data_IF_950629457079
#
_entry.id   IF_950629457079
#
_cell.length_a   1.000
_cell.length_b   1.000
_cell.length_c   1.000
_cell.angle_alpha   90.00
_cell.angle_beta   90.00
_cell.angle_gamma   90.00
#
_symmetry.space_group_name_H-M   'P 1'
#
loop_
_entity.id
_entity.type
_entity.pdbx_description
1 polymer ?
#
# COMPACT_ATOMS: atom_id res chain seq x y z
N UNK A 1 -15.12 -3.58 14.69
CA UNK A 1 -15.04 -5.53 14.39
C UNK A 1 -14.83 -6.17 12.79
N UNK A 2 -15.75 -5.32 12.00
CA UNK A 2 -15.89 -6.05 10.74
C UNK A 2 -14.64 -5.91 9.72
N UNK A 3 -12.97 -5.38 10.13
CA UNK A 3 -12.28 -5.36 9.40
C UNK A 3 -11.28 -6.57 9.11
N UNK A 4 -11.14 -7.51 9.70
CA UNK A 4 -10.36 -8.43 10.02
C UNK A 4 -10.95 -9.46 9.22
N UNK A 5 -12.15 -9.71 8.71
CA UNK A 5 -12.57 -10.59 8.08
C UNK A 5 -12.57 -10.89 6.98
N UNK A 6 -12.60 -9.53 5.51
CA UNK A 6 -12.38 -9.26 4.39
C UNK A 6 -10.87 -10.07 4.13
N UNK A 7 -10.37 -9.73 4.84
CA UNK A 7 -8.51 -9.97 4.26
C UNK A 7 -8.34 -11.61 4.17
N UNK A 8 -9.19 -11.61 5.43
CA UNK A 8 -9.28 -13.68 5.48
C UNK A 8 -9.79 -14.01 4.41
N UNK A 9 -10.50 -13.75 4.01
CA UNK A 9 -11.46 -14.23 2.61
C UNK A 9 -10.96 -13.73 1.69
N UNK A 10 -9.99 -13.17 1.51
CA UNK A 10 -8.99 -12.93 0.20
C UNK A 10 -7.75 -13.75 0.36
N UNK A 11 -7.52 -14.36 1.51
CA UNK A 11 -6.04 -14.60 1.42
C UNK A 11 -5.74 -16.02 0.42
N UNK A 12 -4.94 -15.78 -0.66
CA UNK A 12 -5.04 -16.91 -1.43
C UNK A 12 -4.23 -17.57 -1.08
N UNK A 13 -4.16 -18.89 -1.46
CA UNK A 13 -3.53 -20.65 -0.92
C UNK A 13 -1.91 -20.03 -0.91
N UNK A 14 -1.35 -19.97 -1.92
CA UNK A 14 -0.22 -19.62 -2.06
C UNK A 14 0.51 -18.47 -1.69
N UNK A 15 -0.14 -17.64 -1.00
CA UNK A 15 0.61 -16.99 0.66
C UNK A 15 1.50 -17.75 1.36
N UNK A 16 2.67 -17.56 1.16
CA UNK A 16 4.00 -17.74 2.64
C UNK A 16 4.16 -16.65 3.82
N UNK A 17 3.76 -16.75 4.63
CA UNK A 17 3.79 -16.22 5.88
C UNK A 17 5.07 -16.62 6.72
N UNK A 18 5.94 -15.59 6.76
CA UNK A 18 6.92 -15.62 7.63
C UNK A 18 6.28 -16.46 9.54
N UNK A 19 7.02 -17.19 9.94
CA UNK A 19 6.49 -17.16 11.62
C UNK A 19 7.39 -16.26 12.61
N UNK A 20 7.92 -15.54 12.19
CA UNK A 20 9.12 -13.81 12.97
C UNK A 20 7.98 -13.01 13.15
N UNK A 21 8.24 -12.56 14.55
CA UNK A 21 7.84 -11.52 14.89
C UNK A 21 8.55 -10.61 15.71
N UNK A 22 8.44 -9.29 14.69
CA UNK A 22 9.68 -8.15 14.91
C UNK A 22 8.83 -7.50 16.33
N UNK A 23 10.40 -7.47 16.57
CA UNK A 23 10.90 -6.56 18.02
C UNK A 23 10.38 -5.03 17.52
N UNK A 24 9.36 -4.27 17.75
CA UNK A 24 9.23 -3.42 16.95
C UNK A 24 9.75 -2.30 18.18
N UNK A 25 10.20 -2.41 19.16
CA UNK A 25 11.12 -1.63 20.65
C UNK A 25 12.52 -1.62 19.67
N UNK A 26 12.97 -2.61 18.82
CA UNK A 26 14.42 -2.95 18.53
C UNK A 26 14.51 -1.94 16.97
N UNK A 27 13.93 -1.99 16.33
CA UNK A 27 13.79 -1.55 15.18
C UNK A 27 14.20 -0.54 14.57
N UNK A 28 15.08 0.00 13.92
CA UNK A 28 15.27 1.56 13.81
C UNK A 28 14.29 2.45 13.69
N UNK A 29 13.51 2.56 13.14
CA UNK A 29 11.59 3.30 12.99
C UNK A 29 11.10 3.57 14.50
N UNK A 30 11.65 2.73 15.32
CA UNK A 30 11.12 3.28 16.65
C UNK A 30 11.00 4.51 17.24
N UNK A 31 12.50 4.87 16.91
CA UNK A 31 12.59 6.38 17.78
C UNK A 31 11.74 7.58 17.03
N UNK A 32 10.70 7.27 17.10
CA UNK A 32 9.64 7.94 16.52
C UNK A 32 8.21 7.61 17.07
N UNK A 33 7.84 6.84 18.08
CA UNK A 33 6.50 5.96 18.73
C UNK A 33 5.86 7.33 19.44
N UNK A 34 5.79 7.95 18.37
CA UNK A 34 4.07 9.06 19.42
C UNK A 34 3.08 8.85 18.45
N UNK A 35 3.46 8.69 17.41
CA UNK A 35 2.20 8.52 16.07
C UNK A 35 1.42 7.07 15.69
N UNK A 36 2.07 5.98 16.43
CA UNK A 36 1.25 4.79 15.58
C UNK A 36 0.20 4.80 15.89
N UNK A 37 -1.18 5.72 16.56
CA UNK A 37 -2.31 5.64 16.75
C UNK A 37 -3.28 6.39 15.96
N UNK A 38 -2.55 7.46 15.05
CA UNK A 38 -3.06 8.62 13.93
C UNK A 38 -3.18 8.51 12.54
N UNK A 39 -3.26 6.60 12.09
CA UNK A 39 -3.26 6.49 10.70
C UNK A 39 -5.05 6.44 10.95
N UNK A 40 -5.61 7.43 11.53
CA UNK A 40 -7.00 7.88 11.30
C UNK A 40 -7.25 8.80 9.95
N UNK A 41 -7.06 7.96 9.05
CA UNK A 41 -7.61 8.83 8.05
C UNK A 41 -8.71 9.65 8.97
N UNK A 42 -9.02 11.51 8.02
CA UNK A 42 -9.56 11.79 8.57
C UNK A 42 -11.25 11.15 8.12
N UNK A 43 -12.35 11.00 9.39
CA UNK A 43 -13.59 10.57 9.05
C UNK A 43 -14.17 11.67 8.75
N UNK A 44 -13.71 12.79 9.01
CA UNK A 44 -14.75 13.97 8.44
C UNK A 44 -14.81 13.89 7.18
N UNK A 45 -16.26 13.96 6.48
CA UNK A 45 -16.72 14.26 5.21
C UNK A 45 -16.74 15.86 5.00
N UNK A 46 -16.19 16.15 5.53
CA UNK A 46 -16.48 17.63 4.86
C UNK A 46 -15.35 18.09 4.14
N UNK A 47 -14.38 17.39 3.89
CA UNK A 47 -13.04 17.65 3.19
C UNK A 47 -13.44 16.81 1.76
N UNK A 48 -13.86 16.75 0.73
CA UNK A 48 -14.12 16.16 -0.62
C UNK A 48 -13.29 16.77 -1.23
N UNK A 49 -12.73 18.08 -1.16
CA UNK A 49 -11.17 18.71 -1.86
C UNK A 49 -10.13 18.00 -1.62
N UNK A 50 -9.76 17.86 -0.29
CA UNK A 50 -9.17 16.66 0.05
C UNK A 50 -8.70 15.14 -0.51
N UNK A 51 -9.89 14.46 -0.76
CA UNK A 51 -10.07 13.59 -0.93
C UNK A 51 -9.74 13.50 -2.93
N UNK A 52 -10.23 14.78 -3.40
CA UNK A 52 -10.20 14.39 -4.94
C UNK A 52 -8.72 15.50 -5.06
N UNK A 53 -7.82 15.84 -4.43
CA UNK A 53 -6.55 16.77 -4.23
C UNK A 53 -6.00 15.01 -3.91
N UNK A 54 -5.93 14.03 -3.10
CA UNK A 54 -5.43 13.17 -3.10
C UNK A 54 -5.75 12.16 -4.02
N UNK A 55 -7.13 12.14 -4.86
CA UNK A 55 -6.61 11.33 -6.08
C UNK A 55 -6.14 11.74 -7.39
N UNK A 56 -5.91 12.88 -7.19
CA UNK A 56 -5.66 13.56 -8.71
C UNK A 56 -3.98 13.70 -8.26
N UNK A 57 -3.33 13.09 -9.78
CA UNK A 57 -1.36 13.13 -8.77
C UNK A 57 -1.00 14.21 -8.73
N UNK A 58 -1.41 15.07 -8.81
CA UNK A 58 -0.91 16.68 -8.92
C UNK A 58 -0.41 16.99 -7.49
N UNK A 59 -1.03 17.26 -6.27
CA UNK A 59 -1.07 17.92 -5.43
C UNK A 59 -0.75 16.50 -4.12
N UNK A 60 -0.68 14.91 -4.08
CA UNK A 60 -0.82 14.22 -2.76
C UNK A 60 0.42 13.30 -3.21
N UNK A 61 0.27 11.88 -3.40
CA UNK A 61 1.04 10.48 -3.67
C UNK A 61 1.40 10.75 -5.00
N UNK A 62 1.24 11.55 -6.28
CA UNK A 62 1.91 11.59 -7.51
C UNK A 62 3.28 12.75 -7.24
N UNK A 63 3.17 13.36 -6.73
CA UNK A 63 4.41 14.41 -5.92
C UNK A 63 5.33 13.86 -5.11
N UNK A 64 5.29 12.88 -4.26
CA UNK A 64 5.81 12.28 -2.79
C UNK A 64 6.33 10.37 -4.11
N UNK A 65 5.47 10.46 -5.26
CA UNK A 65 5.82 9.42 -6.22
C UNK A 65 7.07 9.70 -6.58
N UNK A 66 7.16 11.04 -7.40
CA UNK A 66 8.21 11.55 -8.01
C UNK A 66 9.43 11.84 -7.06
N UNK A 67 9.05 12.17 -6.05
CA UNK A 67 10.38 12.86 -4.87
C UNK A 67 10.54 11.49 -4.39
N UNK A 68 9.93 10.08 -4.10
CA UNK A 68 10.94 9.03 -3.33
C UNK A 68 10.41 8.07 -4.85
N UNK A 69 10.80 8.25 -5.84
CA UNK A 69 11.12 7.58 -7.40
C UNK A 69 12.44 6.45 -7.18
N UNK A 70 13.42 7.16 -6.48
CA UNK A 70 14.28 6.30 -6.13
C UNK A 70 14.37 5.22 -5.58
N UNK A 71 13.92 5.28 -4.07
CA UNK A 71 13.35 4.58 -3.16
C UNK A 71 12.41 3.50 -3.47
N UNK A 72 11.20 4.15 -4.02
CA UNK A 72 10.23 3.21 -4.13
C UNK A 72 10.60 1.97 -5.22
N UNK A 73 11.24 2.35 -6.64
CA UNK A 73 11.97 1.69 -7.51
C UNK A 73 12.87 0.63 -7.18
N UNK A 74 13.49 0.65 -5.90
CA UNK A 74 14.72 0.11 -5.22
C UNK A 74 14.25 -0.69 -4.26
N UNK A 75 12.67 -0.16 -3.55
CA UNK A 75 11.90 -1.48 -3.13
C UNK A 75 11.47 -2.04 -3.87
N UNK A 76 10.84 -2.28 -4.81
CA UNK A 76 10.15 -2.54 -5.69
C UNK A 76 11.43 -3.98 -5.98
N UNK A 77 12.31 -3.58 -7.02
CA UNK A 77 13.43 -4.12 -6.99
C UNK A 77 14.06 -5.77 -5.91
N UNK A 78 14.14 -4.92 -4.82
CA UNK A 78 15.06 -5.44 -3.75
C UNK A 78 14.32 -6.37 -2.64
N UNK A 79 13.11 -5.79 -2.25
CA UNK A 79 12.05 -6.46 -1.55
C UNK A 79 10.98 -7.36 -1.96
N UNK A 80 10.96 -8.11 -1.21
CA UNK A 80 9.57 -9.00 -1.34
C UNK A 80 8.54 -8.60 -1.36
N UNK A 81 7.55 -9.28 -1.79
CA UNK A 81 5.83 -8.83 -1.29
C UNK A 81 5.25 -10.01 -1.30
N UNK A 82 3.60 -10.08 -1.26
CA UNK A 82 2.76 -11.05 -1.46
C UNK A 82 3.34 -11.97 -3.21
N UNK A 83 3.34 -11.29 -4.10
CA UNK A 83 3.63 -11.32 -5.68
C UNK A 83 4.76 -11.37 -5.68
N UNK A 84 5.67 -10.77 -5.25
CA UNK A 84 6.86 -10.67 -5.88
C UNK A 84 8.08 -11.45 -4.89
N UNK A 85 7.92 -13.02 -4.99
CA UNK A 85 8.65 -14.17 -4.27
C UNK A 85 10.51 -13.88 -4.85
N UNK A 86 11.62 -13.75 -3.90
CA UNK A 86 12.94 -13.74 -4.09
C UNK A 86 13.57 -15.01 -3.69
N UNK A 87 14.42 -14.92 -4.04
CA UNK A 87 15.42 -16.18 -3.53
C UNK A 87 15.74 -16.17 -2.42
N UNK A 88 16.39 -15.29 -2.14
CA UNK A 88 17.11 -14.49 -0.58
C UNK A 88 16.27 -14.29 0.10
N UNK A 89 16.70 -15.09 1.31
CA UNK A 89 16.88 -15.43 3.12
C UNK A 89 16.15 -13.91 3.50
N UNK A 90 15.35 -13.93 3.63
CA UNK A 90 14.93 -12.70 4.47
C UNK A 90 13.96 -12.80 5.78
N UNK A 91 14.18 -11.85 7.11
CA UNK A 91 13.43 -12.26 8.08
C UNK A 91 11.86 -11.89 8.39
N UNK A 92 11.20 -11.22 7.02
CA UNK A 92 9.81 -11.69 6.71
C UNK A 92 9.43 -11.49 5.53
N UNK A 93 8.54 -12.07 4.89
CA UNK A 93 7.97 -12.66 3.85
C UNK A 93 7.63 -11.07 3.13
N UNK A 94 6.40 -10.50 3.71
CA UNK A 94 5.61 -9.53 3.38
C UNK A 94 6.34 -8.04 3.65
N UNK A 95 7.35 -8.03 2.96
CA UNK A 95 8.47 -6.93 3.31
C UNK A 95 7.96 -5.67 3.16
N UNK A 96 7.48 -5.11 1.89
CA UNK A 96 6.76 -3.98 1.03
C UNK A 96 5.77 -4.23 2.08
N UNK A 97 4.80 -4.89 2.40
CA UNK A 97 3.60 -4.42 3.01
C UNK A 97 3.82 -4.00 4.84
N UNK A 98 5.52 -4.85 5.13
CA UNK A 98 5.99 -4.27 6.24
C UNK A 98 6.25 -2.39 5.43
N UNK A 99 6.63 -2.15 4.91
CA UNK A 99 7.44 -0.67 4.78
C UNK A 99 6.02 0.22 4.53
N UNK A 100 5.05 -0.37 4.13
CA UNK A 100 3.79 0.04 3.76
C UNK A 100 2.99 0.18 5.65
N UNK A 101 2.55 -0.27 6.20
CA UNK A 101 1.88 -0.88 7.27
C UNK A 101 3.05 -0.42 8.46
N UNK A 102 3.89 -1.26 8.60
CA UNK A 102 4.74 -1.36 10.00
C UNK A 102 4.52 -2.33 11.07
N UNK A 103 3.99 -3.32 10.86
CA UNK A 103 3.03 -4.11 12.10
C UNK A 103 4.12 -5.18 12.19
N UNK A 104 4.21 -6.01 13.19
CA UNK A 104 5.40 -6.90 13.98
C UNK A 104 5.55 -8.25 13.12
N UNK A 105 4.09 -8.27 12.27
CA UNK A 105 3.92 -9.82 11.58
C UNK A 105 3.60 -9.63 10.21
N UNK A 106 3.54 -10.68 9.21
CA UNK A 106 3.32 -10.95 8.33
C UNK A 106 2.39 -10.69 7.95
N UNK A 107 1.16 -11.61 8.52
CA UNK A 107 -0.52 -11.68 8.32
C UNK A 107 -0.61 -10.17 8.83
N UNK A 108 -0.72 -9.80 9.71
CA UNK A 108 -1.04 -8.26 10.07
C UNK A 108 -0.39 -7.12 8.87
N UNK A 109 0.61 -7.01 7.99
CA UNK A 109 1.14 -6.31 7.20
C UNK A 109 0.52 -6.71 5.74
N UNK A 110 0.13 -8.01 5.80
CA UNK A 110 -0.99 -8.51 4.74
C UNK A 110 -2.24 -7.53 5.08
N UNK A 111 -3.08 -7.88 5.93
CA UNK A 111 -4.55 -7.40 5.93
C UNK A 111 -4.51 -6.03 6.02
N UNK A 112 -3.51 -5.06 7.06
CA UNK A 112 -3.50 -4.36 6.99
C UNK A 112 -2.95 -3.64 5.37
N UNK A 113 -2.63 -3.98 4.75
CA UNK A 113 -2.07 -3.71 3.00
C UNK A 113 -3.22 -4.06 2.27
N UNK A 114 -4.08 -5.13 2.04
CA UNK A 114 -5.26 -5.11 1.65
C UNK A 114 -6.40 -4.25 2.48
N UNK A 115 -6.56 -3.49 3.56
CA UNK A 115 -7.57 -2.30 3.47
C UNK A 115 -7.47 -1.24 3.10
N UNK A 116 -5.43 -1.01 3.18
CA UNK A 116 -5.23 0.26 2.37
C UNK A 116 -5.54 0.36 0.67
N UNK A 117 -5.62 -0.79 0.15
CA UNK A 117 -5.38 -1.31 -1.58
C UNK A 117 -7.43 -0.77 -1.42
N UNK A 118 -7.97 -1.82 -0.89
CA UNK A 118 -9.14 -1.32 -0.77
C UNK A 118 -10.21 0.14 -0.70
N UNK A 119 -9.34 0.48 0.14
CA UNK A 119 -9.48 2.17 0.59
C UNK A 119 -9.06 2.73 -0.93
N UNK A 120 -7.81 2.59 -1.48
CA UNK A 120 -7.18 3.23 -2.71
C UNK A 120 -8.56 3.19 -3.78
N UNK A 121 -8.79 1.80 -4.05
CA UNK A 121 -9.65 1.77 -5.00
C UNK A 121 -11.13 2.23 -5.13
N UNK A 122 -11.41 2.14 -3.32
CA UNK A 122 -12.39 2.88 -3.16
C UNK A 122 -13.24 4.07 -3.82
N UNK A 123 -12.11 5.15 -3.47
CA UNK A 123 -11.96 5.86 -4.14
C UNK A 123 -12.20 6.15 -5.38
N UNK A 124 -11.41 6.03 -6.36
CA UNK A 124 -11.17 5.77 -7.89
C UNK A 124 -12.47 4.67 -8.26
N UNK A 125 -12.71 4.19 -7.88
CA UNK A 125 -14.08 3.26 -8.10
C UNK A 125 -15.54 4.05 -7.82
N UNK A 126 -15.21 4.68 -6.94
CA UNK A 126 -16.91 5.38 -6.64
C UNK A 126 -16.81 6.86 -7.37
N UNK A 127 -15.37 7.62 -7.06
CA UNK A 127 -15.57 8.74 -8.84
C UNK A 127 -15.84 8.31 -10.14
N UNK A 128 -15.59 6.68 -10.01
CA UNK A 128 -16.05 6.28 -11.57
C UNK A 128 -17.48 6.18 -12.39
N UNK A 129 -17.83 5.64 -10.51
CA UNK A 129 -19.35 5.43 -10.94
C UNK A 129 -20.08 6.89 -10.71
N UNK A 130 -19.88 7.40 -10.06
CA UNK A 130 -20.67 8.63 -10.00
C UNK A 130 -20.87 9.02 -11.09
N UNK A 131 -19.87 8.98 -12.25
CA UNK A 131 -19.72 9.77 -13.82
C UNK A 131 -20.09 8.91 -14.79
N UNK A 132 -20.82 7.55 -14.08
CA UNK A 132 -22.16 6.16 -15.00
C UNK A 132 -23.28 7.03 -14.83
N UNK A 133 -23.59 7.13 -16.09
CA UNK A 133 -25.43 7.83 -15.95
C UNK A 133 -26.10 6.63 -15.59
N UNK A 134 -25.70 5.48 -16.93
CA UNK A 134 -26.22 3.64 -16.42
C UNK A 134 -26.52 3.65 -15.01
N UNK A 135 -25.52 3.39 -14.76
CA UNK A 135 -25.15 2.92 -12.84
C UNK A 135 -26.11 3.34 -12.32
N UNK A 136 -25.59 5.01 -12.35
CA UNK A 136 -25.93 5.90 -11.09
C UNK A 136 -27.52 5.73 -11.29
N UNK A 137 -27.93 6.01 -12.62
CA UNK A 137 -29.84 5.40 -12.49
C UNK A 137 -30.27 4.08 -11.80
N UNK A 138 -29.72 3.07 -11.94
CA UNK A 138 -29.82 1.64 -11.58
C UNK A 138 -29.87 2.38 -9.58
N UNK A 139 -28.98 2.79 -9.48
CA UNK A 139 -28.69 2.93 -7.98
C UNK A 139 -29.88 4.20 -7.03
N UNK A 140 -30.19 5.18 -8.01
CA UNK A 140 -31.25 6.09 -7.89
C UNK A 140 -32.68 5.36 -8.18
N UNK A 141 -32.92 4.27 -8.63
CA UNK A 141 -33.91 3.44 -8.81
C UNK A 141 -34.53 3.10 -7.37
N UNK A 142 -33.33 2.15 -6.87
CA UNK A 142 -33.02 1.02 -5.67
C UNK A 142 -33.59 2.28 -4.82
N UNK A 143 -32.56 3.82 -4.91
CA UNK A 143 -32.91 3.92 -3.51
C UNK A 143 -34.47 4.88 -3.39
N UNK A 144 -35.15 5.35 -4.45
CA UNK A 144 -36.44 5.56 -4.60
C UNK A 144 -36.99 4.22 -3.95
N UNK A 145 -36.88 3.16 -4.40
CA UNK A 145 -37.66 2.13 -3.51
C UNK A 145 -38.10 2.21 -2.13
N UNK A 146 -36.29 2.26 -1.89
CA UNK A 146 -35.99 2.22 -0.23
C UNK A 146 -36.95 2.91 0.26
N UNK A 147 -36.85 4.55 -0.27
CA UNK A 147 -37.62 5.69 0.79
C UNK A 147 -38.58 6.25 0.42
N UNK A 148 -39.38 5.15 -0.28
CA UNK A 148 -41.04 5.29 -1.24
C UNK A 148 -41.68 6.15 -0.22
N UNK A 149 -41.63 5.82 1.48
CA UNK A 149 -42.17 6.37 2.67
C UNK A 149 -41.54 7.46 3.00
N UNK A 150 -40.56 7.66 2.42
CA UNK A 150 -39.35 9.43 3.04
C UNK A 150 -38.30 10.17 2.06
N UNK A 151 -39.44 10.11 1.60
CA UNK A 151 -38.37 10.53 -0.07
C UNK A 151 -37.52 11.89 -0.14
N UNK A 152 -37.57 12.57 1.41
CA UNK A 152 -36.25 13.18 1.44
C UNK A 152 -34.95 12.72 2.05
N UNK A 153 -34.70 11.08 1.68
CA UNK A 153 -33.62 11.01 2.64
C UNK A 153 -33.46 9.89 1.15
N UNK A 154 -34.07 10.21 0.11
CA UNK A 154 -33.63 9.65 -1.39
C UNK A 154 -31.64 9.90 -1.89
N UNK A 155 -31.94 11.39 -2.23
CA UNK A 155 -30.49 11.79 -1.80
C UNK A 155 -29.50 11.02 -1.17
N UNK A 156 -29.42 10.46 -0.01
CA UNK A 156 -28.85 10.42 1.20
C UNK A 156 -28.59 9.04 0.74
N UNK A 157 -29.61 7.99 0.55
CA UNK A 157 -29.42 6.41 0.16
C UNK A 157 -28.91 6.33 -0.71
N UNK A 158 -29.35 6.95 -1.88
CA UNK A 158 -28.98 7.04 -3.38
C UNK A 158 -26.95 6.98 -3.38
N UNK A 159 -26.35 8.24 -2.33
CA UNK A 159 -25.00 8.34 -2.47
C UNK A 159 -24.59 6.67 -1.32
N UNK A 160 -25.15 6.57 -0.78
CA UNK A 160 -25.01 5.82 0.46
C UNK A 160 -24.74 4.23 -0.65
N UNK A 161 -25.79 4.13 -1.34
CA UNK A 161 -25.60 2.91 -1.98
C UNK A 161 -24.76 2.58 -3.15
N UNK A 162 -24.20 3.90 -3.78
CA UNK A 162 -23.25 4.02 -4.95
C UNK A 162 -21.73 3.37 -3.88
N UNK A 163 -21.66 4.10 -2.43
CA UNK A 163 -20.78 4.08 -1.69
C UNK A 163 -20.52 2.30 -1.77
N UNK A 164 -21.64 1.84 -0.87
CA UNK A 164 -21.46 0.07 -0.98
C UNK A 164 -21.15 -0.45 -2.04
N UNK A 165 -21.84 0.12 -3.51
CA UNK A 165 -21.54 -0.82 -4.20
C UNK A 165 -20.04 -0.74 -4.85
N UNK A 166 -19.46 0.93 -4.81
CA UNK A 166 -17.84 0.68 -5.11
C UNK A 166 -17.24 0.22 -3.92
N UNK A 167 -17.91 0.11 -2.57
CA UNK A 167 -16.65 -0.81 -2.08
C UNK A 167 -16.78 -2.21 -2.36
N UNK A 168 -17.76 -2.90 -3.11
CA UNK A 168 -18.39 -4.40 -3.19
C UNK A 168 -16.78 -4.60 -4.36
N UNK A 169 -17.23 -3.33 -5.14
CA UNK A 169 -16.17 -3.71 -6.91
C UNK A 169 -14.85 -3.14 -6.21
N UNK A 170 -14.22 -2.82 -5.09
CA UNK A 170 -13.38 -2.50 -4.54
C UNK A 170 -12.15 -4.26 -3.73
N UNK A 171 -13.16 -5.00 -3.25
CA UNK A 171 -13.32 -6.04 -2.42
C UNK A 171 -12.64 -6.91 -3.89
N UNK A 172 -13.85 -7.00 -4.94
CA UNK A 172 -13.47 -7.76 -6.09
C UNK A 172 -11.83 -7.65 -6.95
N UNK A 173 -11.90 -6.06 -6.69
CA UNK A 173 -10.34 -5.65 -7.44
C UNK A 173 -9.12 -5.95 -6.65
N UNK A 174 -9.50 -6.27 -5.07
CA UNK A 174 -8.33 -6.38 -4.51
C UNK A 174 -8.09 -7.75 -4.26
N UNK A 175 -8.86 -9.10 -4.60
CA UNK A 175 -9.03 -10.08 -4.38
C UNK A 175 -8.58 -10.46 -6.15
N UNK A 176 -8.55 -10.06 -6.90
CA UNK A 176 -7.58 -9.89 -7.66
C UNK A 176 -6.38 -9.69 -8.36
N UNK A 177 -6.21 -8.61 -7.58
CA UNK A 177 -4.71 -8.41 -7.27
C UNK A 177 -4.02 -9.18 -6.15
N UNK A 178 -4.36 -9.41 -4.84
CA UNK A 178 -3.61 -10.44 -4.42
C UNK A 178 -3.93 -12.04 -4.57
N UNK A 179 -4.69 -12.13 -5.37
CA UNK A 179 -4.66 -13.63 -6.56
C UNK A 179 -3.39 -13.21 -7.82
N UNK A 180 -2.68 -12.07 -7.82
CA UNK A 180 -1.95 -12.32 -9.01
C UNK A 180 -2.50 -11.46 -10.38
N UNK A 181 -3.53 -11.12 -10.47
CA UNK A 181 -3.87 -10.57 -11.45
C UNK A 181 -4.28 -8.98 -11.62
N UNK A 182 -4.34 -8.00 -13.10
CA UNK A 182 -3.92 -7.09 -13.01
C UNK A 182 -5.63 -5.91 -12.86
N UNK A 183 -5.47 -5.30 -12.54
CA UNK A 183 -6.57 -4.21 -12.55
C UNK A 183 -6.14 -2.74 -12.88
N UNK A 184 -6.76 -1.95 -13.49
CA UNK A 184 -6.53 -0.65 -14.00
C UNK A 184 -6.97 0.28 -12.90
N UNK A 185 -6.14 1.74 -12.73
CA UNK A 185 -6.35 2.35 -12.19
C UNK A 185 -7.55 2.98 -12.11
N UNK A 186 -8.00 3.60 -13.41
CA UNK A 186 -9.32 4.14 -13.68
C UNK A 186 -9.80 3.21 -14.54
N UNK A 187 -11.43 2.58 -13.77
CA UNK A 187 -12.14 2.06 -14.86
C UNK A 187 -12.62 2.24 -16.13
N UNK A 188 -12.82 1.57 -16.86
CA UNK A 188 -14.15 2.04 -18.32
C UNK A 188 -15.33 1.00 -17.47
N UNK A 189 -16.09 1.86 -18.48
CA UNK A 189 -17.31 0.82 -18.50
C UNK A 189 -17.48 -1.10 -18.27
N UNK A 190 -16.60 -1.55 -19.05
CA UNK A 190 -16.29 -2.84 -19.37
C UNK A 190 -15.10 -3.27 -18.54
N UNK A 191 -14.73 -2.86 -17.60
CA UNK A 191 -13.58 -3.22 -16.68
C UNK A 191 -14.57 -3.13 -15.09
N UNK A 192 -15.57 -2.88 -15.37
CA UNK A 192 -16.53 -3.10 -14.03
C UNK A 192 -17.19 -4.50 -13.63
N UNK A 193 -17.00 -5.33 -12.84
CA UNK A 193 -17.22 -6.63 -12.77
C UNK A 193 -18.35 -6.90 -11.85
N UNK A 194 -18.56 -6.31 -10.78
CA UNK A 194 -19.78 -6.62 -9.74
C UNK A 194 -21.63 -5.67 -10.44
N UNK A 195 -22.74 -6.30 -9.91
CA UNK A 195 -24.08 -6.23 -10.12
C UNK A 195 -24.22 -5.54 -8.78
N UNK A 196 -25.13 -4.37 -8.54
CA UNK A 196 -25.99 -3.90 -7.52
C UNK A 196 -26.95 -4.98 -6.65
N UNK A 197 -27.16 -6.12 -7.57
CA UNK A 197 -28.07 -7.06 -7.64
C UNK A 197 -27.32 -8.35 -6.94
N UNK A 198 -26.82 -8.95 -7.26
CA UNK A 198 -25.76 -10.42 -7.29
C UNK A 198 -24.17 -9.77 -7.69
N UNK A 199 -23.68 -10.56 -6.73
CA UNK A 199 -22.20 -10.65 -6.81
C UNK A 199 -21.44 -11.35 -6.63
N UNK A 200 -21.59 -13.04 -5.94
CA UNK A 200 -21.06 -13.61 -4.82
C UNK A 200 -20.68 -14.16 -6.40
N UNK A 201 -20.72 -14.34 -7.23
CA UNK A 201 -20.08 -15.40 -8.68
C UNK A 201 -18.56 -14.62 -8.81
N UNK A 202 -18.65 -13.55 -8.96
CA UNK A 202 -17.32 -12.74 -8.97
C UNK A 202 -16.53 -12.72 -8.18
N UNK A 203 -16.30 -13.15 -7.02
CA UNK A 203 -15.43 -13.64 -5.96
C UNK A 203 -15.26 -15.05 -6.20
N UNK A 204 -15.67 -15.80 -6.69
CA UNK A 204 -15.57 -17.23 -7.21
C UNK A 204 -15.07 -17.60 -8.40
N UNK A 205 -15.67 -16.68 -9.26
CA UNK A 205 -14.69 -16.90 -10.88
C UNK A 205 -13.22 -17.40 -10.96
N UNK A 206 -13.66 -18.01 -10.96
CA UNK A 206 -12.11 -18.65 -12.01
C UNK A 206 -11.49 -17.45 -13.66
N UNK A 207 -10.99 -16.90 -13.26
CA UNK A 207 -10.41 -15.89 -14.38
C UNK A 207 -9.69 -16.49 -15.53
N UNK A 208 -9.90 -16.25 -16.59
CA UNK A 208 -9.25 -16.69 -17.71
C UNK A 208 -7.76 -15.87 -17.75
N UNK A 209 -7.40 -16.82 -18.74
CA UNK A 209 -5.92 -15.94 -18.99
C UNK A 209 -5.97 -14.13 -19.99
N UNK A 210 -7.16 -13.98 -20.42
CA UNK A 210 -7.40 -12.62 -21.13
C UNK A 210 -7.44 -11.78 -20.33
N UNK A 211 -7.90 -11.77 -19.00
CA UNK A 211 -7.72 -10.82 -17.82
C UNK A 211 -7.05 -10.49 -17.02
N UNK A 212 -5.39 -11.10 -17.56
CA UNK A 212 -4.36 -10.86 -16.88
C UNK A 212 -3.28 -9.64 -17.63
N UNK A 213 -3.47 -9.21 -18.29
CA UNK A 213 -2.73 -8.47 -18.85
C UNK A 213 -3.35 -6.71 -18.72
N UNK A 214 -4.22 -6.60 -18.62
CA UNK A 214 -4.74 -4.72 -18.65
C UNK A 214 -4.63 -4.25 -17.15
N UNK A 215 -3.84 -3.41 -17.03
CA UNK A 215 -3.61 -2.47 -16.11
C UNK A 215 -2.60 -2.22 -15.12
N UNK A 216 -2.99 -2.46 -13.56
CA UNK A 216 -1.54 -1.94 -12.75
C UNK A 216 -1.82 -3.81 -11.96
N UNK A 217 -0.68 -4.26 -11.68
CA UNK A 217 -0.33 -5.66 -10.75
C UNK A 217 -0.32 -5.18 -9.32
N UNK A 218 -0.13 -5.86 -8.53
CA UNK A 218 -0.10 -6.33 -6.90
C UNK A 218 1.11 -4.85 -6.62
N UNK A 219 1.91 -5.17 -7.28
CA UNK A 219 3.24 -4.94 -6.71
C UNK A 219 3.71 -3.57 -7.10
N UNK A 220 3.00 -3.24 -8.21
CA UNK A 220 3.06 -1.45 -8.79
C UNK A 220 1.68 -1.07 -8.07
N UNK A 221 0.78 -1.39 -7.70
CA UNK A 221 -0.12 -0.65 -6.79
C UNK A 221 0.49 -0.59 -4.88
N UNK A 222 1.31 -1.09 -4.79
CA UNK A 222 2.28 -1.21 -3.57
C UNK A 222 2.83 -0.07 -3.77
N UNK A 223 3.87 -0.07 -5.05
CA UNK A 223 4.13 1.76 -5.33
C UNK A 223 3.42 2.93 -4.84
N UNK A 224 2.04 2.96 -5.26
CA UNK A 224 1.36 3.93 -4.87
C UNK A 224 1.45 4.07 -3.59
N UNK A 225 0.82 2.90 -2.76
CA UNK A 225 0.76 3.14 -0.97
C UNK A 225 1.94 3.34 -0.79
N UNK A 226 3.28 3.10 -1.21
CA UNK A 226 4.68 3.69 -0.87
C UNK A 226 4.62 5.36 -0.82
N UNK A 227 4.36 5.44 -1.82
CA UNK A 227 4.20 7.03 -2.04
C UNK A 227 3.61 7.78 -1.38
N UNK A 228 2.39 7.12 -1.07
CA UNK A 228 1.47 7.46 -0.08
C UNK A 228 2.08 7.25 1.55
N UNK A 229 2.94 6.84 1.74
CA UNK A 229 3.58 6.33 3.16
C UNK A 229 4.49 7.72 3.22
N UNK A 230 5.24 8.31 2.30
CA UNK A 230 6.08 9.63 2.45
C UNK A 230 7.28 8.70 2.93
N UNK A 231 7.75 9.61 4.24
CA UNK A 231 9.30 9.45 5.09
C UNK A 231 9.52 8.83 5.67
N UNK A 232 8.22 7.80 6.30
CA UNK A 232 8.05 6.84 7.44
C UNK A 232 8.95 5.78 6.07
N UNK A 233 8.46 5.52 5.31
CA UNK A 233 9.38 4.64 4.43
C UNK A 233 10.25 4.25 4.75
N UNK A 234 11.17 5.04 4.63
CA UNK A 234 13.05 5.10 4.95
C UNK A 234 13.55 4.62 5.77
N UNK A 235 12.76 4.96 7.20
CA UNK A 235 12.82 4.39 8.00
C UNK A 235 12.74 2.96 8.47
N UNK A 236 11.24 2.54 7.99
CA UNK A 236 10.70 1.15 7.64
C UNK A 236 11.89 0.47 6.73
N UNK A 237 12.56 0.97 5.43
CA UNK A 237 13.44 0.21 4.58
C UNK A 237 14.77 0.06 5.79
N UNK A 238 15.10 0.63 6.62
CA UNK A 238 16.35 0.80 7.74
C UNK A 238 16.06 -0.21 8.76
N UNK A 239 14.65 -0.85 8.95
CA UNK A 239 14.17 -1.79 10.01
C UNK A 239 14.50 -3.09 9.13
N UNK A 240 14.00 -3.01 7.81
CA UNK A 240 14.04 -4.85 6.94
C UNK A 240 15.77 -4.83 6.54
N UNK A 241 16.23 -3.68 6.13
CA UNK A 241 18.04 -4.20 6.30
C UNK A 241 18.31 -4.53 7.20
N UNK A 242 18.16 -3.95 8.80
CA UNK A 242 18.63 -4.72 10.04
C UNK A 242 18.16 -5.76 10.60
N UNK A 243 17.04 -6.21 9.88
CA UNK A 243 16.48 -7.85 10.40
C UNK A 243 17.08 -8.47 9.50
N UNK A 244 17.20 -8.50 7.92
CA UNK A 244 18.02 -9.24 7.06
C UNK A 244 19.43 -9.64 7.44
N UNK A 245 19.96 -8.92 7.52
CA UNK A 245 21.28 -8.38 7.94
C UNK A 245 21.42 -9.28 9.29
N UNK A 246 20.65 -9.07 10.39
CA UNK A 246 20.58 -9.82 11.58
C UNK A 246 20.27 -11.07 11.72
N UNK A 247 20.21 -11.50 10.30
CA UNK A 247 19.94 -13.24 9.79
C UNK A 247 21.07 -13.61 9.86
N UNK A 248 22.18 -13.23 9.21
CA UNK A 248 23.76 -14.01 9.37
C UNK A 248 24.41 -13.42 10.18
N UNK A 249 24.39 -11.85 10.71
CA UNK A 249 25.11 -11.27 11.75
C UNK A 249 24.26 -10.09 12.65
N UNK A 250 24.04 -11.43 13.84
CA UNK A 250 22.71 -11.06 14.88
C UNK A 250 23.02 -9.98 15.74
N UNK A 251 24.33 -9.52 15.95
CA UNK A 251 25.02 -8.11 16.49
C UNK A 251 24.64 -7.05 15.58
N UNK A 252 24.37 -6.77 14.25
CA UNK A 252 24.19 -6.01 13.50
C UNK A 252 23.17 -5.12 13.90
N UNK A 253 23.67 -3.91 14.12
CA UNK A 253 22.96 -2.54 14.00
C UNK A 253 22.88 -1.37 13.17
N UNK A 254 22.26 -0.94 12.36
CA UNK A 254 22.22 -0.12 11.18
C UNK A 254 22.90 1.64 11.66
N UNK A 255 22.41 1.71 13.40
CA UNK A 255 23.08 2.86 13.62
C UNK A 255 24.58 2.91 14.25
N UNK A 256 24.87 0.86 14.51
CA UNK A 256 26.56 1.11 14.15
C UNK A 256 27.04 0.91 12.59
N UNK A 257 27.06 0.68 11.88
CA UNK A 257 27.12 1.07 10.13
C UNK A 257 27.90 2.10 10.09
N UNK A 258 29.33 1.80 9.51
CA UNK A 258 30.16 2.72 9.05
C UNK A 258 29.27 3.45 8.02
N UNK A 259 29.52 4.44 7.68
CA UNK A 259 28.45 5.14 6.65
C UNK A 259 29.52 5.69 5.73
N UNK A 260 30.71 6.60 6.69
CA UNK A 260 31.70 7.55 5.68
C UNK A 260 32.85 6.98 6.07
N UNK A 261 34.00 6.96 5.47
CA UNK A 261 35.29 6.83 5.61
C UNK A 261 35.82 7.75 5.80
N UNK A 262 35.99 8.78 6.46
CA UNK A 262 37.43 9.95 6.22
C UNK A 262 38.79 9.83 6.84
N UNK A 263 39.81 9.83 6.15
CA UNK A 263 40.95 10.30 6.54
C UNK A 263 41.58 11.54 6.53
N UNK A 264 41.79 11.71 7.73
CA UNK A 264 42.97 13.13 7.68
C UNK A 264 44.07 12.92 7.98
N UNK A 265 44.89 12.69 7.52
CA UNK A 265 46.48 12.47 7.99
C UNK A 265 47.76 13.66 7.73
N UNK A 266 47.92 14.29 8.47
CA UNK A 266 49.37 15.21 8.91
C UNK A 266 50.64 14.09 8.47
N UNK A 267 51.14 14.76 7.61
CA UNK A 267 52.64 13.73 7.20
C UNK A 267 53.90 14.80 7.27
N UNK A 268 54.42 14.99 8.23
CA UNK A 268 55.94 15.59 7.69
C UNK A 268 57.05 15.25 7.28
N UNK A 269 57.37 15.51 6.45
CA UNK A 269 58.52 14.84 5.68
C UNK A 269 59.87 15.72 5.65
N UNK A 270 61.14 15.84 5.90
CA UNK A 270 62.13 16.44 5.58
C UNK A 270 61.85 18.09 6.17
N UNK A 271 60.95 18.36 7.28
CA UNK A 271 60.18 19.50 7.67
C UNK A 271 59.48 20.55 6.66
N UNK A 272 58.72 19.80 6.10
CA UNK A 272 57.57 19.97 5.11
C UNK A 272 56.28 18.99 5.47
N UNK A 273 55.14 19.99 6.22
CA UNK A 273 53.99 19.37 6.35
C UNK A 273 53.11 19.32 5.50
N UNK A 274 52.42 17.95 4.83
CA UNK A 274 51.29 17.40 3.96
C UNK A 274 49.85 17.60 4.82
N UNK A 275 49.42 17.86 4.36
CA UNK A 275 47.83 17.70 4.70
C UNK A 275 47.00 16.86 3.76
N UNK A 276 46.88 15.49 4.35
CA UNK A 276 46.17 14.61 3.10
C UNK A 276 44.80 14.30 3.71
N UNK A 277 43.49 14.89 2.89
CA UNK A 277 42.33 14.60 3.07
C UNK A 277 41.67 13.87 2.54
N UNK A 278 41.18 12.87 2.90
CA UNK A 278 40.70 12.02 1.63
C UNK A 278 39.22 11.55 2.31
N UNK A 279 37.94 11.71 1.23
CA UNK A 279 36.77 11.36 1.77
C UNK A 279 36.52 10.25 0.69
N UNK A 280 35.91 9.54 1.27
CA UNK A 280 35.29 8.06 -0.10
C UNK A 280 34.10 7.35 0.72
N UNK A 281 33.10 8.07 0.37
CA UNK A 281 31.59 7.04 0.48
C UNK A 281 31.87 6.23 -0.41
N UNK A 282 30.80 5.13 0.11
CA UNK A 282 30.63 3.86 0.23
C UNK A 282 29.73 3.33 -1.13
#
# INVERSE_FOLDING_TARGET
MGGATVAVLMLPEDAEFSQNIIDIFSVPSYSGMFYMFSDDVSHDFSDYSALRGDLTSSNGWGNSFTNNAAAIAYCSEVFKSLRSKKENKTYVNMEKEYIICGYPNDYLNYSHTVRKLIKLRLGFNFAYLLTDAGRMARVSALATVLTAYAPFLQPVVKYLLAGCWSYIESIADVNFLVKGHKVKLIKSSEDWCTDIYDNLAVFNRTIGNEDKEKGLDYDEYLMILMAATGEKMYDRILDIFELNAGIDYPDFRIKNAAVEFSVNTEIEYEGVSFDLYKETDY
#
